data_IF_288883335898
#
_entry.id   IF_288883335898
#
_cell.length_a   1.000
_cell.length_b   1.000
_cell.length_c   1.000
_cell.angle_alpha   90.00
_cell.angle_beta   90.00
_cell.angle_gamma   90.00
#
_symmetry.space_group_name_H-M   'P 1'
#
loop_
_entity.id
_entity.type
_entity.pdbx_description
1 polymer ?
#
# COMPACT_ATOMS: atom_id res chain seq x y z
N UNK A 1 -13.20 -13.06 -14.75
CA UNK A 1 -13.87 -12.01 -14.65
C UNK A 1 -13.45 -10.55 -14.35
N UNK A 2 -13.64 -9.43 -14.78
CA UNK A 2 -12.79 -8.58 -14.55
C UNK A 2 -13.69 -7.94 -13.33
N UNK A 3 -13.16 -7.77 -11.90
CA UNK A 3 -13.75 -7.34 -11.52
C UNK A 3 -14.14 -5.42 -11.57
N UNK A 4 -15.75 -5.27 -11.13
CA UNK A 4 -15.97 -4.40 -11.44
C UNK A 4 -16.29 -3.70 -9.94
N UNK A 5 -16.51 -2.32 -9.84
CA UNK A 5 -16.42 -1.57 -8.64
C UNK A 5 -18.04 -1.16 -8.80
N UNK A 6 -18.87 -1.03 -7.97
CA UNK A 6 -20.36 -0.70 -7.62
C UNK A 6 -20.79 0.71 -7.59
N UNK A 7 -21.91 0.84 -8.05
CA UNK A 7 -22.10 2.47 -8.29
C UNK A 7 -22.78 2.64 -6.92
N UNK A 8 -22.32 4.25 -5.96
CA UNK A 8 -22.61 4.42 -4.40
C UNK A 8 -23.89 3.96 -4.20
N UNK A 9 -25.39 3.99 -5.01
CA UNK A 9 -26.74 3.47 -4.41
C UNK A 9 -27.08 2.07 -4.72
N UNK A 10 -26.14 1.10 -4.98
CA UNK A 10 -26.00 0.01 -5.04
C UNK A 10 -26.22 -1.10 -3.33
N UNK A 11 -27.28 -1.36 -3.22
CA UNK A 11 -27.75 -1.91 -1.69
C UNK A 11 -28.04 -3.12 -2.04
N UNK A 12 -27.55 -4.45 -1.80
CA UNK A 12 -28.08 -5.86 -1.61
C UNK A 12 -27.57 -6.95 -0.89
N UNK A 13 -27.67 -7.75 -0.88
CA UNK A 13 -27.46 -9.07 0.23
C UNK A 13 -26.52 -9.25 -0.20
N UNK A 14 -25.66 -9.43 -1.37
CA UNK A 14 -24.09 -9.86 -1.42
C UNK A 14 -23.40 -8.55 -1.70
N UNK A 15 -23.63 -7.32 -1.14
CA UNK A 15 -22.97 -6.01 -1.21
C UNK A 15 -22.24 -5.62 0.35
N UNK A 16 -20.62 -5.75 0.15
CA UNK A 16 -20.49 -4.62 1.44
C UNK A 16 -20.42 -3.33 1.32
N UNK A 17 -20.45 -2.65 2.26
CA UNK A 17 -20.07 -1.32 2.36
C UNK A 17 -18.77 -0.82 3.19
N UNK A 18 -18.31 0.30 2.59
CA UNK A 18 -17.17 0.92 3.36
C UNK A 18 -16.94 2.05 3.85
N UNK A 19 -17.29 1.89 5.08
CA UNK A 19 -16.77 3.40 6.09
C UNK A 19 -15.88 4.05 6.01
N UNK A 20 -15.17 5.05 6.15
CA UNK A 20 -13.95 5.60 5.52
C UNK A 20 -14.11 7.14 6.73
N UNK A 21 -13.04 7.48 7.02
CA UNK A 21 -12.71 8.71 7.93
C UNK A 21 -11.78 8.91 7.33
N UNK A 22 -11.18 10.64 7.72
CA UNK A 22 -9.90 11.01 7.80
C UNK A 22 -9.62 11.64 9.05
N UNK A 23 -8.68 11.35 10.20
CA UNK A 23 -9.32 11.68 11.38
C UNK A 23 -7.72 12.79 11.12
N UNK A 24 -8.19 13.84 11.88
CA UNK A 24 -6.68 15.10 11.34
C UNK A 24 -5.89 15.21 12.43
N UNK A 25 -6.06 14.56 13.66
CA UNK A 25 -5.21 14.54 14.59
C UNK A 25 -3.65 13.87 14.21
N UNK A 26 -4.10 12.45 13.56
CA UNK A 26 -3.11 11.72 12.58
C UNK A 26 -2.78 12.05 11.51
N UNK A 27 -3.44 13.11 10.52
CA UNK A 27 -3.15 12.96 9.12
C UNK A 27 -3.63 11.55 8.67
N UNK A 28 -4.40 10.88 8.88
CA UNK A 28 -4.50 9.24 8.64
C UNK A 28 -5.71 8.74 7.75
N UNK A 29 -5.93 8.17 7.14
CA UNK A 29 -7.02 7.33 6.18
C UNK A 29 -7.60 6.36 6.35
N UNK A 30 -8.57 6.81 8.13
CA UNK A 30 -8.75 4.55 7.95
C UNK A 30 -9.92 4.50 7.50
N UNK A 31 -10.29 3.31 6.85
CA UNK A 31 -11.74 2.63 6.58
C UNK A 31 -11.72 1.29 8.04
N UNK A 32 -13.38 0.70 7.17
CA UNK A 32 -13.50 -0.46 7.67
C UNK A 32 -14.71 -1.50 6.87
N UNK A 33 -14.92 -1.97 6.83
CA UNK A 33 -15.77 -3.12 5.95
C UNK A 33 -16.89 -3.65 6.83
N UNK A 34 -18.25 -3.71 6.71
CA UNK A 34 -19.12 -3.97 6.88
C UNK A 34 -20.70 -3.75 5.99
N UNK A 35 -21.68 -4.08 6.53
CA UNK A 35 -23.00 -3.54 6.59
C UNK A 35 -23.88 -2.94 6.92
N UNK A 36 -24.33 -1.68 5.45
CA UNK A 36 -24.96 -0.47 5.48
C UNK A 36 -26.78 -1.32 5.66
N UNK A 37 -27.45 -0.94 6.52
CA UNK A 37 -28.78 -0.82 6.73
C UNK A 37 -30.00 0.12 6.55
N UNK A 38 -30.24 0.47 4.98
CA UNK A 38 -30.85 1.67 4.95
C UNK A 38 -32.11 1.64 5.53
N UNK A 39 -32.42 0.79 6.14
CA UNK A 39 -34.36 1.21 6.46
C UNK A 39 -33.94 1.83 8.27
N UNK A 40 -32.59 1.88 8.70
CA UNK A 40 -32.74 2.12 9.95
C UNK A 40 -31.25 3.11 10.17
N UNK A 41 -30.73 3.01 8.99
CA UNK A 41 -29.16 4.27 9.10
C UNK A 41 -28.54 3.70 9.92
N UNK A 42 -27.79 2.22 9.59
CA UNK A 42 -27.23 1.99 10.68
C UNK A 42 -25.81 1.14 10.16
N UNK A 43 -24.54 1.66 10.34
CA UNK A 43 -23.78 0.47 9.70
C UNK A 43 -22.70 -0.26 10.85
N UNK A 44 -23.18 -1.54 10.42
CA UNK A 44 -22.23 -2.67 10.95
C UNK A 44 -21.08 -2.79 10.60
N UNK A 45 -19.78 -2.92 10.96
CA UNK A 45 -18.47 -3.33 10.98
C UNK A 45 -18.80 -4.90 10.86
N UNK A 46 -17.84 -5.38 10.13
CA UNK A 46 -17.50 -7.00 9.96
C UNK A 46 -16.98 -7.66 10.89
N UNK A 47 -16.19 -6.77 11.30
CA UNK A 47 -14.84 -7.26 12.68
C UNK A 47 -14.79 -5.18 13.40
N UNK A 48 -15.32 -5.67 14.45
CA UNK A 48 -15.20 -4.60 15.50
C UNK A 48 -13.68 -3.94 16.34
N UNK A 49 -12.90 -5.22 16.42
CA UNK A 49 -11.64 -4.81 16.49
C UNK A 49 -10.69 -4.10 15.37
N UNK A 50 -11.44 -3.66 14.14
CA UNK A 50 -11.09 -3.34 12.84
C UNK A 50 -11.76 -2.18 12.78
N UNK A 51 -12.98 -1.21 13.46
CA UNK A 51 -13.29 -0.57 13.05
C UNK A 51 -13.09 0.98 12.83
N UNK A 52 -13.96 1.93 12.24
CA UNK A 52 -13.25 3.18 11.30
C UNK A 52 -12.35 3.67 13.05
N UNK A 53 -10.95 4.53 12.41
CA UNK A 53 -10.15 5.15 13.16
C UNK A 53 -9.06 4.50 14.01
N UNK A 54 -9.28 2.81 14.03
CA UNK A 54 -9.01 1.90 14.27
C UNK A 54 -8.41 0.69 13.59
N UNK A 55 -8.78 0.37 12.88
CA UNK A 55 -9.07 -0.37 11.74
C UNK A 55 -7.78 -0.28 10.42
N UNK A 56 -8.12 -0.64 8.91
CA UNK A 56 -7.15 0.12 8.14
C UNK A 56 -6.95 0.44 7.51
N UNK A 57 -5.50 1.16 7.30
CA UNK A 57 -5.35 2.47 6.46
C UNK A 57 -5.47 2.11 4.83
N UNK A 58 -5.83 2.84 4.25
CA UNK A 58 -5.76 3.03 2.70
C UNK A 58 -4.37 2.80 2.08
N UNK A 59 -3.60 3.30 2.87
CA UNK A 59 -1.89 3.96 2.71
C UNK A 59 -1.39 4.24 3.84
N UNK A 60 -0.36 3.28 4.09
CA UNK A 60 0.40 3.49 5.58
C UNK A 60 1.79 4.21 5.49
N UNK A 61 2.11 5.16 4.38
CA UNK A 61 2.56 5.93 4.14
C UNK A 61 1.81 7.65 4.31
N UNK A 62 2.20 8.24 3.45
CA UNK A 62 1.37 10.17 3.90
C UNK A 62 0.65 10.07 2.51
N UNK A 63 -0.25 9.60 3.36
CA UNK A 63 -1.85 9.82 2.22
C UNK A 63 -3.17 10.63 3.23
N UNK A 64 -3.76 11.65 2.30
CA UNK A 64 -4.55 11.97 3.35
C UNK A 64 -6.27 12.56 2.60
N UNK A 65 -7.33 12.69 3.24
CA UNK A 65 -8.06 13.84 2.38
C UNK A 65 -9.00 12.37 1.38
N UNK A 66 -8.75 11.05 1.24
CA UNK A 66 -8.97 10.76 0.55
C UNK A 66 -10.40 10.42 0.06
N UNK A 67 -10.75 10.34 -1.12
CA UNK A 67 -12.18 10.38 -1.84
C UNK A 67 -12.49 9.48 -2.81
N UNK A 68 -13.32 8.74 -3.68
CA UNK A 68 -13.94 7.73 -4.45
C UNK A 68 -15.00 8.65 -5.32
N UNK A 69 -14.97 7.94 -5.86
CA UNK A 69 -15.91 8.30 -7.03
C UNK A 69 -16.41 6.59 -7.90
N UNK A 70 -17.62 6.74 -8.47
CA UNK A 70 -17.71 5.69 -9.38
C UNK A 70 -17.74 6.33 -10.62
N UNK A 71 -16.74 5.51 -11.62
CA UNK A 71 -16.41 6.03 -13.46
C UNK A 71 -17.52 4.84 -13.62
N UNK A 72 -18.53 5.23 -14.68
CA UNK A 72 -19.66 4.47 -14.88
C UNK A 72 -19.38 3.95 -16.49
N UNK A 73 -18.25 4.72 -17.08
CA UNK A 73 -17.68 4.14 -17.94
C UNK A 73 -16.72 2.75 -18.45
N UNK A 74 -16.34 2.92 -17.17
CA UNK A 74 -15.20 1.74 -16.78
C UNK A 74 -15.84 0.98 -16.04
N UNK A 75 -17.30 0.88 -15.00
CA UNK A 75 -17.78 0.36 -14.40
C UNK A 75 -16.53 -0.07 -12.82
N UNK A 76 -15.59 0.80 -12.45
CA UNK A 76 -14.76 0.68 -11.13
C UNK A 76 -14.77 1.91 -10.25
N UNK A 77 -14.73 1.58 -9.46
CA UNK A 77 -14.32 2.66 -8.23
C UNK A 77 -12.82 3.07 -8.23
N UNK A 78 -13.27 4.55 -8.14
CA UNK A 78 -11.21 5.13 -8.59
C UNK A 78 -11.54 5.84 -7.06
N UNK A 79 -10.52 5.75 -6.49
CA UNK A 79 -9.52 6.50 -5.51
C UNK A 79 -8.36 7.92 -5.43
N UNK A 80 -9.04 8.55 -5.43
CA UNK A 80 -7.70 10.02 -4.95
C UNK A 80 -7.54 10.09 -3.53
N UNK A 81 -6.36 10.59 -3.33
CA UNK A 81 -5.88 11.40 -2.02
C UNK A 81 -4.77 12.17 -2.38
N UNK A 82 -4.88 13.27 -1.27
CA UNK A 82 -3.88 14.11 -1.09
C UNK A 82 -2.58 13.55 -0.82
N UNK A 83 -1.18 14.23 -1.27
CA UNK A 83 -0.04 13.86 -0.42
C UNK A 83 0.94 15.04 0.07
N UNK A 84 0.98 14.94 1.04
CA UNK A 84 1.42 16.42 1.86
C UNK A 84 2.96 16.58 1.31
N UNK A 85 3.77 17.77 1.46
CA UNK A 85 5.18 17.42 1.77
C UNK A 85 5.71 16.60 2.80
N UNK A 86 7.10 16.36 3.11
CA UNK A 86 7.40 15.61 3.71
C UNK A 86 9.03 16.71 4.48
N UNK A 87 9.03 17.50 3.05
CA UNK A 87 10.07 18.86 3.51
C UNK A 87 9.81 20.13 4.50
N UNK A 88 10.05 20.92 5.08
CA UNK A 88 10.05 21.75 5.64
C UNK A 88 9.32 23.16 4.96
N UNK A 89 8.63 23.59 5.45
CA UNK A 89 7.81 25.25 4.71
C UNK A 89 8.18 26.18 4.57
N UNK A 90 10.11 26.21 4.75
CA UNK A 90 10.54 27.08 3.94
C UNK A 90 11.07 26.47 2.48
N UNK A 91 11.19 25.60 3.09
CA UNK A 91 11.41 24.85 1.49
C UNK A 91 10.28 25.19 0.42
N UNK A 92 8.78 24.92 0.90
CA UNK A 92 7.46 25.01 0.10
C UNK A 92 7.41 26.17 -0.61
N UNK A 93 7.84 27.26 0.59
CA UNK A 93 8.09 28.97 0.29
C UNK A 93 9.12 28.88 -1.23
N UNK A 94 10.28 28.15 -0.94
CA UNK A 94 11.31 28.57 -1.85
C UNK A 94 10.89 28.10 -3.39
N UNK A 95 9.92 26.93 -3.15
CA UNK A 95 9.81 25.82 -4.54
C UNK A 95 8.37 26.68 -4.77
N UNK A 96 7.83 27.41 -4.39
CA UNK A 96 7.04 27.91 -4.91
C UNK A 96 5.30 27.01 -5.34
N UNK A 97 5.57 26.18 -4.64
CA UNK A 97 4.06 25.04 -4.34
C UNK A 97 4.35 24.00 -3.68
N UNK A 98 3.07 23.37 -3.38
CA UNK A 98 3.10 22.29 -2.24
C UNK A 98 2.37 21.07 -2.25
N UNK A 99 2.59 19.64 -2.42
CA UNK A 99 2.15 18.72 -2.16
C UNK A 99 1.72 18.06 -4.11
N UNK A 100 1.35 16.71 -3.77
CA UNK A 100 0.60 16.89 -5.06
C UNK A 100 -0.60 15.44 -4.62
N UNK A 101 -1.59 15.25 -5.69
CA UNK A 101 -2.28 14.48 -5.68
C UNK A 101 -1.72 12.92 -6.15
N UNK A 102 -2.12 11.70 -5.38
CA UNK A 102 -1.60 10.36 -5.76
C UNK A 102 -1.96 10.07 -7.53
N UNK A 103 -1.50 9.01 -7.77
CA UNK A 103 -1.77 8.58 -9.11
C UNK A 103 -2.98 7.44 -8.68
N UNK A 104 -4.55 8.23 -9.15
CA UNK A 104 -5.41 7.47 -8.95
C UNK A 104 -6.00 5.99 -8.73
N UNK A 105 -6.31 5.39 -7.89
CA UNK A 105 -6.21 3.75 -7.73
C UNK A 105 -7.52 3.06 -8.17
N UNK A 106 -7.58 2.17 -8.58
CA UNK A 106 -8.73 1.25 -8.31
C UNK A 106 -9.17 0.88 -6.98
N UNK A 107 -10.37 0.95 -6.96
CA UNK A 107 -10.64 -0.03 -5.25
C UNK A 107 -11.48 -1.12 -5.72
N UNK A 108 -11.06 -2.62 -4.89
CA UNK A 108 -12.47 -3.48 -5.08
C UNK A 108 -11.87 -4.16 -3.67
N UNK A 109 -12.66 -4.95 -3.10
CA UNK A 109 -13.16 -6.52 -2.04
C UNK A 109 -11.87 -6.91 -2.22
N UNK A 110 -10.96 -7.32 -1.49
CA UNK A 110 -10.26 -8.92 -1.47
C UNK A 110 -11.50 -9.66 -1.73
N UNK A 111 -12.09 -10.40 -2.73
CA UNK A 111 -13.03 -11.43 -2.46
C UNK A 111 -12.26 -13.18 -1.64
N UNK A 112 -10.85 -13.06 -1.68
CA UNK A 112 -10.36 -14.09 -1.27
C UNK A 112 -10.29 -14.28 0.41
N UNK A 113 -10.28 -13.13 0.88
CA UNK A 113 -10.22 -13.35 2.24
C UNK A 113 -11.57 -12.55 3.52
N UNK A 114 -12.42 -11.71 2.07
CA UNK A 114 -13.38 -10.65 2.64
C UNK A 114 -12.85 -9.75 3.73
N UNK A 115 -11.66 -9.49 4.25
CA UNK A 115 -11.04 -8.78 5.19
C UNK A 115 -10.83 -7.19 4.49
N UNK A 116 -9.88 -7.07 3.47
CA UNK A 116 -9.71 -6.12 3.19
C UNK A 116 -9.48 -5.10 2.06
N UNK A 117 -9.61 -4.07 0.79
CA UNK A 117 -9.31 -3.58 -0.15
C UNK A 117 -8.13 -3.49 -0.87
N UNK A 118 -8.35 -3.99 -1.73
CA UNK A 118 -7.20 -4.36 -2.79
C UNK A 118 -7.11 -2.93 -3.67
N UNK A 119 -6.01 -2.39 -3.94
CA UNK A 119 -5.49 -0.94 -4.75
C UNK A 119 -5.10 -1.29 -5.80
N UNK A 120 -5.26 -0.84 -7.08
CA UNK A 120 -3.79 -0.96 -7.90
C UNK A 120 -4.11 0.33 -8.54
N UNK A 121 -2.96 1.14 -9.68
CA UNK A 121 -2.89 1.68 -10.19
C UNK A 121 -3.66 2.22 -11.25
N UNK A 122 -4.39 2.85 -12.11
CA UNK A 122 -5.50 2.87 -12.88
C UNK A 122 -5.13 2.69 -14.27
N UNK A 123 -5.27 1.46 -15.07
CA UNK A 123 -4.74 1.24 -16.39
C UNK A 123 -4.04 1.94 -17.07
N UNK A 124 -4.67 3.20 -17.12
CA UNK A 124 -4.22 4.67 -17.98
C UNK A 124 -2.85 5.00 -17.66
N UNK A 125 -2.43 4.63 -16.14
CA UNK A 125 -0.72 4.81 -16.32
C UNK A 125 0.29 3.94 -17.14
N UNK A 126 -0.21 2.76 -17.59
CA UNK A 126 0.85 2.14 -18.43
C UNK A 126 0.72 2.80 -19.75
N UNK A 127 -0.15 4.13 -20.26
CA UNK A 127 0.06 4.93 -21.35
C UNK A 127 1.44 5.40 -21.49
N UNK A 128 1.78 5.79 -19.92
CA UNK A 128 2.85 6.78 -19.88
C UNK A 128 4.54 5.68 -19.96
N UNK A 129 4.34 4.26 -20.48
CA UNK A 129 5.45 3.51 -20.46
C UNK A 129 6.12 3.56 -21.67
N UNK A 130 7.24 4.39 -21.86
CA UNK A 130 8.38 4.00 -22.67
C UNK A 130 9.62 3.24 -23.44
N UNK A 131 10.17 2.63 -22.27
CA UNK A 131 11.06 2.08 -22.59
C UNK A 131 10.73 0.85 -21.14
N UNK A 132 11.24 -0.70 -21.89
CA UNK A 132 10.81 -1.49 -20.63
C UNK A 132 12.37 -2.22 -20.47
N UNK A 133 12.64 -2.43 -19.46
CA UNK A 133 13.96 -3.17 -19.26
C UNK A 133 13.63 -4.49 -18.13
N UNK A 134 13.69 -5.93 -18.59
CA UNK A 134 13.78 -7.21 -17.56
C UNK A 134 14.88 -7.75 -17.36
N UNK A 135 14.74 -8.06 -15.88
CA UNK A 135 16.00 -8.68 -15.24
C UNK A 135 15.65 -9.82 -14.96
N UNK A 136 15.60 -11.44 -15.18
CA UNK A 136 15.31 -12.56 -14.94
C UNK A 136 16.17 -13.06 -14.25
N UNK A 137 15.86 -13.98 -13.51
CA UNK A 137 16.99 -14.75 -12.42
C UNK A 137 17.94 -14.20 -11.85
N UNK A 138 17.48 -12.96 -11.15
CA UNK A 138 18.96 -11.91 -10.44
C UNK A 138 19.09 -12.94 -9.03
N UNK A 139 20.22 -13.34 -9.07
CA UNK A 139 20.41 -13.62 -7.96
C UNK A 139 20.94 -12.84 -6.83
N UNK A 140 20.49 -12.29 -5.88
CA UNK A 140 20.45 -11.33 -4.59
C UNK A 140 21.54 -12.44 -3.41
N UNK A 141 22.46 -12.11 -3.45
CA UNK A 141 23.25 -12.66 -2.51
C UNK A 141 22.72 -12.34 -1.10
N UNK A 142 23.01 -12.88 0.35
CA UNK A 142 23.04 -12.41 1.21
C UNK A 142 23.48 -11.12 1.69
N UNK A 143 22.80 -9.60 2.12
CA UNK A 143 24.10 -8.51 2.30
C UNK A 143 24.78 -8.03 1.08
N UNK A 144 24.25 -8.48 -0.02
CA UNK A 144 24.71 -7.85 -1.25
C UNK A 144 23.49 -6.60 -1.74
N UNK A 145 23.86 -6.01 -2.30
CA UNK A 145 23.46 -4.75 -3.34
C UNK A 145 23.79 -5.51 -4.81
N UNK A 146 22.78 -5.72 -5.77
CA UNK A 146 22.99 -5.86 -7.27
C UNK A 146 22.63 -4.51 -7.79
N UNK A 147 23.06 -3.62 -8.56
CA UNK A 147 23.03 -2.71 -9.76
C UNK A 147 22.07 -3.15 -10.48
N UNK A 148 20.99 -2.61 -11.11
CA UNK A 148 20.17 -2.90 -12.32
C UNK A 148 20.51 -1.34 -13.09
N UNK A 149 20.68 -1.48 -14.41
CA UNK A 149 21.52 -0.50 -15.30
C UNK A 149 20.14 0.05 -16.24
N UNK A 150 19.32 0.85 -15.76
CA UNK A 150 18.31 1.31 -16.54
C UNK A 150 18.47 2.31 -17.04
N UNK A 151 19.75 3.28 -16.62
CA UNK A 151 19.65 4.45 -17.51
C UNK A 151 19.25 5.83 -16.02
N UNK A 152 18.62 6.89 -16.40
CA UNK A 152 17.94 7.73 -15.61
C UNK A 152 16.87 7.25 -14.75
N UNK A 153 17.06 7.42 -13.25
CA UNK A 153 16.21 6.76 -12.45
C UNK A 153 15.15 7.30 -12.39
N UNK A 154 14.34 8.16 -12.30
CA UNK A 154 13.92 9.61 -11.79
C UNK A 154 11.90 9.49 -12.12
N UNK A 155 11.67 8.93 -12.86
CA UNK A 155 10.36 8.07 -13.20
C UNK A 155 10.36 6.86 -14.01
N UNK A 156 9.86 6.30 -13.14
CA UNK A 156 9.72 4.62 -12.87
C UNK A 156 8.71 3.71 -12.81
N UNK A 157 8.24 3.19 -13.45
CA UNK A 157 7.35 1.67 -13.27
C UNK A 157 7.98 0.62 -12.92
N UNK A 158 7.90 0.07 -11.52
CA UNK A 158 8.99 -1.36 -11.76
C UNK A 158 8.17 -2.09 -10.92
N UNK A 159 7.87 -3.11 -11.23
CA UNK A 159 6.85 -4.46 -11.08
C UNK A 159 8.37 -5.38 -11.03
N UNK A 160 8.03 -5.97 -9.59
CA UNK A 160 9.35 -6.91 -8.86
C UNK A 160 8.83 -8.22 -8.30
N UNK A 161 9.40 -9.16 -8.72
CA UNK A 161 8.63 -10.56 -7.92
C UNK A 161 9.92 -11.57 -6.91
N UNK A 162 9.90 -11.18 -6.00
CA UNK A 162 11.10 -12.45 -5.45
C UNK A 162 10.83 -13.53 -4.82
N UNK A 163 11.67 -14.71 -4.83
CA UNK A 163 11.52 -16.02 -5.07
C UNK A 163 12.50 -16.23 -3.33
N UNK A 164 12.10 -16.81 -2.61
CA UNK A 164 13.13 -16.88 -1.41
C UNK A 164 13.46 -18.83 -1.86
N UNK A 165 14.14 -19.06 -1.25
CA UNK A 165 14.89 -20.06 -1.32
C UNK A 165 14.56 -21.25 -0.08
N UNK A 166 13.74 -21.81 -0.29
CA UNK A 166 13.23 -23.15 0.20
C UNK A 166 13.98 -23.74 1.63
N UNK A 167 15.18 -23.53 1.52
CA UNK A 167 16.26 -24.49 2.57
C UNK A 167 16.26 -23.16 3.45
N UNK A 168 16.70 -21.70 2.89
CA UNK A 168 16.77 -20.67 3.27
C UNK A 168 15.28 -20.58 4.93
N UNK A 169 14.57 -20.83 3.90
CA UNK A 169 13.21 -20.26 4.60
C UNK A 169 12.63 -21.57 5.66
N UNK A 170 13.46 -22.70 5.38
CA UNK A 170 12.82 -23.91 6.72
C UNK A 170 14.30 -23.32 7.94
N UNK A 171 15.24 -23.00 7.44
CA UNK A 171 16.43 -22.54 8.75
C UNK A 171 15.79 -21.37 9.62
N UNK A 172 15.02 -20.25 8.62
CA UNK A 172 14.35 -19.18 9.57
C UNK A 172 13.53 -19.38 10.20
N UNK A 173 12.66 -20.79 10.19
CA UNK A 173 11.41 -20.94 11.37
C UNK A 173 11.15 -20.97 12.86
N UNK A 174 12.81 -20.72 12.73
CA UNK A 174 13.32 -20.93 14.56
C UNK A 174 13.05 -19.69 15.03
N UNK A 175 12.70 -18.37 14.46
CA UNK A 175 13.05 -16.77 15.32
C UNK A 175 11.62 -16.22 15.06
N UNK A 176 10.59 -16.78 15.63
CA UNK A 176 9.46 -15.68 15.69
C UNK A 176 9.75 -14.15 16.30
N UNK A 177 10.55 -13.60 15.55
CA UNK A 177 10.37 -12.00 15.69
C UNK A 177 9.62 -11.02 15.58
N UNK A 178 8.58 -10.75 15.34
CA UNK A 178 7.53 -9.80 14.95
C UNK A 178 8.12 -8.34 14.74
N UNK A 179 9.23 -8.45 13.46
CA UNK A 179 9.72 -6.89 13.70
C UNK A 179 8.63 -5.53 13.25
N UNK A 180 8.24 -5.01 13.97
CA UNK A 180 7.70 -3.65 13.14
C UNK A 180 8.78 -2.94 12.45
N UNK A 181 8.16 -2.09 11.58
CA UNK A 181 9.32 -1.69 10.72
C UNK A 181 9.59 -0.43 11.25
N UNK A 182 8.90 0.37 11.93
CA UNK A 182 8.92 1.58 13.05
C UNK A 182 9.92 1.41 13.53
N UNK A 183 10.31 0.40 14.51
CA UNK A 183 10.95 0.36 15.46
C UNK A 183 12.16 -0.89 15.39
N UNK A 184 12.48 -0.87 13.69
CA UNK A 184 13.19 -2.38 13.21
C UNK A 184 14.53 -2.10 12.92
N UNK A 185 14.95 -0.68 12.56
CA UNK A 185 15.69 0.66 12.76
C UNK A 185 16.03 0.24 10.58
N UNK A 186 14.86 -0.20 10.20
CA UNK A 186 15.02 -0.59 8.47
C UNK A 186 15.68 -0.94 8.27
N UNK A 187 16.64 -0.76 7.01
CA UNK A 187 17.09 -1.60 5.86
C UNK A 187 19.00 -1.90 6.68
N UNK A 188 19.29 -1.43 7.76
CA UNK A 188 20.69 -1.15 8.25
C UNK A 188 20.30 -2.97 9.31
N UNK A 189 19.26 -3.28 9.84
CA UNK A 189 19.15 -4.32 10.60
C UNK A 189 18.65 -5.74 10.01
N UNK A 190 19.65 -6.44 10.05
CA UNK A 190 19.94 -7.87 9.45
C UNK A 190 18.93 -8.93 9.96
N UNK A 191 18.02 -9.52 9.62
CA UNK A 191 17.47 -10.69 10.27
C UNK A 191 17.65 -11.98 9.21
N UNK A 192 16.97 -13.36 9.45
CA UNK A 192 17.65 -14.45 8.77
C UNK A 192 16.76 -14.37 7.14
N UNK A 193 15.31 -13.62 7.33
CA UNK A 193 15.23 -13.49 5.90
C UNK A 193 14.89 -12.16 5.12
N UNK A 194 15.19 -11.33 5.67
CA UNK A 194 15.34 -9.76 5.13
C UNK A 194 16.06 -8.84 5.98
N UNK A 195 16.44 -7.32 5.76
CA UNK A 195 15.28 -7.08 4.78
C UNK A 195 15.81 -7.40 3.26
N UNK A 196 14.83 -7.46 2.35
CA UNK A 196 15.42 -7.72 0.96
C UNK A 196 14.11 -6.67 0.07
N UNK A 197 14.81 -5.95 -0.88
CA UNK A 197 13.78 -5.36 -1.60
C UNK A 197 14.39 -4.69 -3.01
N UNK A 198 14.19 -3.37 -2.93
CA UNK A 198 14.19 -2.17 -3.82
C UNK A 198 14.94 -0.85 -2.75
N UNK A 199 16.09 -0.61 -3.52
CA UNK A 199 16.87 0.68 -2.93
C UNK A 199 16.18 2.19 -4.24
N UNK A 200 14.79 2.85 -3.51
CA UNK A 200 14.69 3.94 -4.30
C UNK A 200 14.37 5.08 -4.02
N UNK A 201 14.49 6.21 -4.11
CA UNK A 201 15.14 6.48 -5.30
C UNK A 201 16.56 6.34 -4.63
N UNK A 202 17.79 5.87 -5.08
CA UNK A 202 19.16 5.61 -4.75
C UNK A 202 20.04 6.69 -5.51
N UNK A 203 21.37 7.30 -4.97
CA UNK A 203 22.62 7.46 -5.65
C UNK A 203 23.90 6.41 -5.54
N UNK A 204 24.60 6.95 -6.76
CA UNK A 204 25.71 6.38 -7.19
C UNK A 204 26.18 5.28 -5.53
N UNK A 205 26.30 6.40 -4.51
CA UNK A 205 27.16 6.08 -3.30
C UNK A 205 26.44 5.21 -2.10
N UNK A 206 24.76 5.02 -2.44
CA UNK A 206 24.06 4.56 -1.86
C UNK A 206 23.76 5.20 -0.38
N UNK A 207 24.49 6.73 -0.14
CA UNK A 207 24.29 7.48 0.62
C UNK A 207 22.69 8.24 0.78
N UNK A 208 21.97 7.66 0.04
CA UNK A 208 20.37 7.79 0.25
C UNK A 208 19.55 7.00 -0.16
N UNK A 209 18.77 6.27 0.58
CA UNK A 209 17.91 5.07 -0.34
C UNK A 209 16.39 5.30 1.04
N UNK A 210 15.22 5.27 0.12
CA UNK A 210 14.35 4.80 1.33
C UNK A 210 13.89 3.31 1.61
N UNK A 211 13.82 2.91 2.51
CA UNK A 211 12.70 1.92 3.03
C UNK A 211 11.14 1.81 2.46
N UNK A 212 10.84 1.00 1.70
CA UNK A 212 9.17 1.15 1.33
C UNK A 212 8.65 0.08 2.17
N UNK A 213 7.57 0.91 3.16
CA UNK A 213 7.44 0.09 4.37
C UNK A 213 5.86 -0.49 3.57
N UNK A 214 5.47 -1.41 3.52
CA UNK A 214 4.21 -2.52 3.30
C UNK A 214 3.77 -3.67 4.57
N UNK A 215 4.61 -3.36 5.52
CA UNK A 215 4.29 -4.24 6.65
C UNK A 215 4.14 -3.80 7.56
N UNK A 216 2.59 -3.19 7.91
CA UNK A 216 1.74 -2.89 8.92
C UNK A 216 0.89 -3.85 8.99
N UNK A 217 1.57 -5.39 10.22
CA UNK A 217 0.80 -6.66 9.95
C UNK A 217 -0.68 -6.73 10.34
N UNK A 218 -1.50 -7.54 9.88
CA UNK A 218 -2.89 -8.32 10.18
C UNK A 218 -2.26 -9.20 11.06
N UNK A 219 -1.56 -8.87 12.57
CA UNK A 219 -1.15 -9.48 13.53
C UNK A 219 -1.69 -9.39 15.18
N UNK A 220 -2.95 -9.43 14.72
CA UNK A 220 -4.01 -10.04 16.03
C UNK A 220 -5.13 -10.71 15.52
N UNK A 221 -4.85 -11.81 15.46
CA UNK A 221 -5.70 -12.98 14.68
C UNK A 221 -5.31 -14.80 15.04
N UNK A 222 -4.55 -15.50 15.75
CA UNK A 222 -4.24 -16.50 15.98
C UNK A 222 -3.52 -16.45 17.45
N UNK A 223 -4.46 -16.47 18.60
CA UNK A 223 -3.78 -17.54 19.82
C UNK A 223 -5.51 -16.75 20.76
N UNK A 224 -5.88 -17.73 20.34
CA UNK A 224 -7.13 -18.14 21.97
C UNK A 224 -7.74 -19.89 20.87
N UNK A 225 -7.12 -20.74 21.89
CA UNK A 225 -7.27 -21.97 22.08
C UNK A 225 -7.05 -22.36 23.68
#
# INVERSE_FOLDING_TARGET
MEEKGLDTSVNSQDVKHVMKVSLDDERHDYYTIGTYHEKNVTFIPDDIELDVGIGLGYDYGVYYAAKTFYDQNKNRRVLWGWIGDSDSEAADVQKGWTSVQSIPRTILLDKKTGTHLLQWPVEEIDSLRLNSYKFNHVTVQAGSVVPLDIGAATQLDIIAEFDIDKEALEKATGSNVTSICSSSGGAVHRGALGPFGLLVPADDSLSMFFCNDQSRRSSEASDLH
#
